data_IF_192203233383
#
_entry.id   IF_192203233383
#
_cell.length_a   1.000
_cell.length_b   1.000
_cell.length_c   1.000
_cell.angle_alpha   90.00
_cell.angle_beta   90.00
_cell.angle_gamma   90.00
#
_symmetry.space_group_name_H-M   'P 1'
#
loop_
_entity.id
_entity.type
_entity.pdbx_description
1 polymer ?
#
# COMPACT_ATOMS: atom_id res chain seq x y z
N UNK A 1 -2.27 -25.99 -7.29
CA UNK A 1 -2.82 -25.42 -6.05
C UNK A 1 -1.40 -25.72 -5.95
N UNK A 2 -0.38 -24.19 -5.64
CA UNK A 2 1.05 -24.11 -5.71
C UNK A 2 0.88 -23.50 -4.39
N UNK A 3 1.59 -23.88 -3.73
CA UNK A 3 1.82 -23.16 -1.94
C UNK A 3 2.88 -22.76 -2.48
N UNK A 4 2.95 -21.28 -2.77
CA UNK A 4 3.87 -20.27 -2.70
C UNK A 4 4.25 -19.51 -1.07
N UNK A 5 5.40 -20.32 -0.53
CA UNK A 5 5.70 -20.07 0.84
C UNK A 5 6.12 -18.39 1.01
N UNK A 6 5.27 -17.61 1.57
CA UNK A 6 5.75 -16.20 1.79
C UNK A 6 6.73 -16.11 2.47
N UNK A 7 7.85 -14.96 2.31
CA UNK A 7 9.06 -15.12 2.88
C UNK A 7 8.62 -14.23 4.35
N UNK A 8 8.72 -14.74 5.14
CA UNK A 8 8.64 -14.13 6.43
C UNK A 8 8.93 -12.90 6.93
N UNK A 9 8.00 -11.68 6.98
CA UNK A 9 8.26 -10.57 6.84
C UNK A 9 9.17 -10.21 8.08
N UNK A 10 10.92 -9.67 7.68
CA UNK A 10 11.36 -9.29 8.57
C UNK A 10 11.14 -8.16 9.81
N UNK A 11 10.62 -9.32 10.77
CA UNK A 11 10.26 -8.08 12.30
C UNK A 11 11.42 -7.23 12.25
N UNK A 12 11.12 -5.73 11.84
CA UNK A 12 12.03 -4.66 12.43
C UNK A 12 11.64 -4.55 13.62
N UNK A 13 12.82 -3.89 14.43
CA UNK A 13 12.48 -4.05 15.84
C UNK A 13 12.24 -2.88 16.15
N UNK A 14 12.40 -1.79 15.65
CA UNK A 14 11.43 -0.47 15.19
C UNK A 14 10.10 -0.49 15.77
N UNK A 15 9.41 -0.87 15.57
CA UNK A 15 7.99 -1.16 15.48
C UNK A 15 7.40 -1.52 16.89
N UNK A 16 8.24 -2.41 17.62
CA UNK A 16 8.71 -3.00 18.89
C UNK A 16 8.70 -1.62 20.31
N UNK A 17 9.46 -0.81 19.51
CA UNK A 17 9.71 0.35 20.49
C UNK A 17 8.88 1.36 20.70
N UNK A 18 8.00 1.52 19.70
CA UNK A 18 6.70 3.04 19.66
C UNK A 18 5.98 2.72 20.58
N UNK A 19 5.44 1.45 20.81
CA UNK A 19 4.14 1.32 21.88
C UNK A 19 4.70 0.78 23.18
N UNK A 20 4.97 1.90 23.92
CA UNK A 20 4.95 1.78 25.36
C UNK A 20 3.84 1.14 26.10
N UNK A 21 3.40 -0.08 26.45
CA UNK A 21 2.20 -0.50 26.89
C UNK A 21 2.39 0.03 28.14
N UNK A 22 1.69 0.76 28.57
CA UNK A 22 0.75 1.20 30.05
C UNK A 22 1.62 0.49 31.59
N UNK A 23 1.27 1.66 32.23
CA UNK A 23 1.28 1.24 33.75
C UNK A 23 -0.06 0.90 34.51
N UNK A 24 -0.93 0.90 33.66
CA UNK A 24 -2.20 0.84 34.41
C UNK A 24 -3.62 0.46 33.26
N UNK A 25 -3.09 -0.12 31.97
CA UNK A 25 -4.09 -0.87 31.21
C UNK A 25 -4.74 0.34 30.52
N UNK A 26 -4.97 1.81 30.77
CA UNK A 26 -6.05 2.59 30.03
C UNK A 26 -6.08 3.64 29.55
N UNK A 27 -4.61 3.59 29.00
CA UNK A 27 -4.37 4.61 27.56
C UNK A 27 -2.96 4.15 27.36
N UNK A 28 -2.77 4.03 26.01
CA UNK A 28 -1.95 4.16 24.77
C UNK A 28 -1.16 5.58 24.54
N UNK A 29 0.33 5.66 24.80
CA UNK A 29 0.62 7.19 24.87
C UNK A 29 1.54 6.75 23.16
N UNK A 30 1.31 7.83 22.46
CA UNK A 30 2.11 7.30 21.35
C UNK A 30 2.97 8.63 21.09
N UNK A 31 4.02 8.51 20.38
CA UNK A 31 4.78 9.76 20.09
C UNK A 31 4.33 10.05 18.25
N UNK A 32 4.28 11.12 17.83
CA UNK A 32 4.10 11.76 16.54
C UNK A 32 4.77 13.03 16.60
N UNK A 33 5.67 13.31 15.60
CA UNK A 33 6.69 14.20 15.78
C UNK A 33 6.84 14.69 16.78
N UNK A 34 7.47 14.06 17.55
CA UNK A 34 7.66 14.43 19.19
C UNK A 34 6.95 15.22 20.33
N UNK A 35 5.72 15.54 19.45
CA UNK A 35 4.13 15.21 20.05
C UNK A 35 3.78 13.99 20.95
N UNK A 36 3.48 14.05 21.83
CA UNK A 36 2.79 13.04 22.87
C UNK A 36 1.24 13.26 22.75
N UNK A 37 0.87 11.92 21.94
CA UNK A 37 -0.75 11.83 21.99
C UNK A 37 -1.18 10.53 22.88
N UNK A 38 -2.30 10.61 23.80
CA UNK A 38 -2.75 9.71 24.46
C UNK A 38 -4.15 9.22 23.82
N UNK A 39 -4.44 7.58 23.96
CA UNK A 39 -5.47 6.91 23.33
C UNK A 39 -6.04 6.32 24.41
N UNK A 40 -7.05 6.44 24.91
CA UNK A 40 -7.93 5.79 25.76
C UNK A 40 -8.52 4.84 25.08
N UNK A 41 -8.43 3.62 26.19
CA UNK A 41 -9.20 2.31 25.62
C UNK A 41 -10.14 1.79 26.23
N UNK A 42 -11.17 1.55 25.52
CA UNK A 42 -12.67 1.25 26.06
C UNK A 42 -12.56 0.67 27.31
N UNK A 43 -14.02 0.66 27.93
CA UNK A 43 -13.93 -0.28 29.33
C UNK A 43 -13.76 -1.44 29.42
N UNK A 44 -13.71 -2.06 28.28
CA UNK A 44 -13.71 -3.63 28.21
C UNK A 44 -12.69 -3.92 26.85
N UNK A 45 -11.54 -4.00 27.39
CA UNK A 45 -10.69 -4.27 26.24
C UNK A 45 -10.67 -5.39 25.94
N UNK A 46 -10.50 -6.17 24.45
CA UNK A 46 -10.75 -7.23 23.56
C UNK A 46 -9.26 -7.53 23.85
N UNK A 47 -8.48 -8.01 24.20
CA UNK A 47 -6.92 -8.43 24.09
C UNK A 47 -7.11 -8.74 22.79
N UNK A 48 -6.45 -7.99 22.39
CA UNK A 48 -5.78 -7.70 20.58
C UNK A 48 -4.32 -8.30 20.30
N UNK A 49 -4.52 -9.57 19.87
CA UNK A 49 -3.08 -10.02 19.30
C UNK A 49 -2.53 -9.40 17.86
N UNK A 50 -2.04 -8.54 17.73
CA UNK A 50 -1.72 -7.98 16.25
C UNK A 50 -1.25 -9.20 15.29
N UNK A 51 -2.13 -10.05 14.15
CA UNK A 51 -2.03 -10.44 13.32
C UNK A 51 -2.41 -9.88 11.80
N UNK A 52 -1.60 -10.27 11.08
CA UNK A 52 -1.55 -10.08 9.60
C UNK A 52 -2.90 -9.63 9.14
N UNK A 53 -3.34 -9.30 8.65
CA UNK A 53 -4.79 -9.25 8.13
C UNK A 53 -4.89 -10.26 6.95
N UNK A 54 -6.22 -11.16 6.88
CA UNK A 54 -6.52 -12.32 6.23
C UNK A 54 -6.67 -11.72 4.78
N UNK A 55 -6.73 -10.49 4.33
CA UNK A 55 -7.09 -9.99 3.02
C UNK A 55 -5.68 -9.24 2.96
N UNK A 56 -5.60 -9.52 1.10
CA UNK A 56 -4.55 -8.35 0.64
C UNK A 56 -5.14 -7.57 -0.46
N UNK A 57 -4.55 -6.27 -0.02
CA UNK A 57 -4.83 -5.18 -1.11
C UNK A 57 -3.87 -6.10 -2.43
N UNK A 58 -4.77 -5.63 -3.91
CA UNK A 58 -4.14 -5.26 -5.41
C UNK A 58 -4.98 -4.34 -6.20
N UNK A 59 -3.86 -3.57 -6.55
CA UNK A 59 -4.42 -2.50 -7.52
C UNK A 59 -5.52 -2.55 -8.68
N UNK A 60 -6.49 -1.78 -8.27
CA UNK A 60 -7.40 -2.63 -9.75
C UNK A 60 -7.45 -1.51 -10.45
N UNK A 61 -7.41 -0.31 -10.51
CA UNK A 61 -7.74 0.65 -11.09
C UNK A 61 -6.85 2.02 -10.92
N UNK A 62 -6.13 2.46 -11.84
CA UNK A 62 -5.84 3.78 -11.74
C UNK A 62 -5.98 4.86 -12.49
N UNK A 63 -7.04 6.02 -11.79
CA UNK A 63 -7.71 7.34 -12.78
C UNK A 63 -6.50 8.09 -12.89
N UNK A 64 -7.00 8.77 -14.23
CA UNK A 64 -6.44 9.59 -14.52
C UNK A 64 -5.04 9.18 -15.84
N UNK A 65 -5.05 10.40 -16.51
CA UNK A 65 -3.75 10.47 -17.27
C UNK A 65 -2.36 11.61 -17.60
N UNK A 66 -1.34 11.01 -17.73
CA UNK A 66 -0.16 12.54 -16.94
C UNK A 66 0.18 12.99 -18.51
N UNK A 67 -0.50 13.38 -18.79
CA UNK A 67 -0.26 14.53 -20.11
C UNK A 67 -0.31 16.07 -20.23
N UNK A 68 0.46 16.54 -18.88
CA UNK A 68 0.61 17.85 -18.80
C UNK A 68 1.95 18.58 -18.87
N UNK A 69 3.10 17.55 -18.09
CA UNK A 69 4.27 17.50 -18.14
C UNK A 69 4.78 16.60 -19.19
N UNK A 70 4.63 15.31 -19.00
CA UNK A 70 5.34 14.79 -19.85
C UNK A 70 4.73 14.21 -21.25
N UNK A 71 5.94 14.51 -22.42
CA UNK A 71 5.43 14.19 -23.52
C UNK A 71 5.89 12.67 -23.98
N UNK A 72 5.28 11.87 -24.87
CA UNK A 72 5.47 10.62 -25.42
C UNK A 72 5.38 9.20 -24.39
N UNK A 73 3.84 9.67 -23.46
CA UNK A 73 3.60 9.12 -22.59
C UNK A 73 2.66 8.05 -23.27
N UNK A 74 2.12 7.84 -24.01
CA UNK A 74 1.18 6.55 -24.77
C UNK A 74 1.39 6.39 -26.01
N UNK A 75 1.38 4.77 -26.11
CA UNK A 75 1.76 3.98 -27.09
C UNK A 75 0.25 2.93 -27.21
N UNK A 76 -0.14 2.41 -28.46
CA UNK A 76 -1.03 1.67 -28.82
C UNK A 76 0.07 0.32 -29.33
N UNK A 77 -0.35 -0.84 -28.07
CA UNK A 77 0.45 -1.91 -28.49
C UNK A 77 0.14 -2.58 -29.91
N UNK A 78 0.63 -3.46 -29.97
CA UNK A 78 0.36 -4.39 -31.03
C UNK A 78 -1.24 -5.81 -31.52
N UNK A 79 -0.94 -5.54 -29.45
CA UNK A 79 -2.45 -6.36 -29.35
C UNK A 79 -3.32 -5.48 -29.08
N UNK A 80 -3.42 -4.03 -29.45
CA UNK A 80 -4.34 -2.96 -29.10
C UNK A 80 -4.69 -2.41 -28.40
N UNK A 81 -4.22 -2.72 -27.17
CA UNK A 81 -3.99 -2.24 -25.66
C UNK A 81 -3.16 -0.67 -26.19
N UNK A 82 -3.60 0.22 -24.53
CA UNK A 82 -3.20 1.18 -24.90
C UNK A 82 -1.99 1.12 -23.36
N UNK A 83 -0.73 1.54 -23.42
CA UNK A 83 0.54 1.43 -22.30
C UNK A 83 0.62 3.01 -22.30
N UNK A 84 0.95 3.67 -20.76
CA UNK A 84 0.92 4.62 -20.39
C UNK A 84 1.27 4.72 -18.56
N UNK A 85 1.83 5.66 -18.01
CA UNK A 85 2.06 5.70 -16.62
C UNK A 85 1.49 7.04 -16.35
N UNK A 86 1.41 7.13 -15.39
CA UNK A 86 0.77 7.87 -14.17
C UNK A 86 1.61 7.60 -12.69
N UNK A 87 2.85 8.54 -11.84
CA UNK A 87 3.24 8.35 -11.23
C UNK A 87 4.51 7.26 -10.91
N UNK A 88 4.14 6.35 -10.27
CA UNK A 88 5.67 5.14 -10.28
C UNK A 88 4.69 3.69 -11.12
N UNK A 89 3.77 4.31 -11.61
CA UNK A 89 2.44 2.99 -12.24
C UNK A 89 2.78 2.79 -13.69
N UNK A 90 3.36 1.96 -14.38
CA UNK A 90 3.16 2.13 -15.74
C UNK A 90 1.91 0.80 -15.75
N UNK A 91 0.46 1.20 -16.89
CA UNK A 91 -0.74 0.90 -16.96
C UNK A 91 -0.76 0.70 -18.02
N UNK A 92 -1.25 -0.77 -18.54
CA UNK A 92 -1.97 -1.54 -19.65
C UNK A 92 -2.50 -1.61 -19.72
N UNK A 93 -4.07 -0.84 -20.87
CA UNK A 93 -5.28 -0.61 -20.70
C UNK A 93 -6.18 -1.52 -21.80
N UNK A 94 -7.02 -2.52 -21.17
CA UNK A 94 -7.55 -3.08 -22.45
C UNK A 94 -8.57 -2.32 -22.68
N UNK A 95 -9.02 -1.83 -23.80
CA UNK A 95 -10.29 -1.09 -23.16
C UNK A 95 -11.85 -1.95 -24.32
N UNK A 96 -11.04 -3.06 -24.86
CA UNK A 96 -12.53 -4.24 -24.99
C UNK A 96 -13.08 -4.58 -24.11
N UNK A 97 -12.23 -5.00 -23.05
CA UNK A 97 -13.07 -5.89 -22.28
C UNK A 97 -12.82 -5.17 -21.28
N UNK A 98 -12.09 -3.91 -20.88
CA UNK A 98 -12.42 -2.59 -19.85
C UNK A 98 -11.41 -3.38 -18.55
N UNK A 99 -10.14 -3.74 -19.02
CA UNK A 99 -9.41 -4.45 -17.69
C UNK A 99 -7.78 -3.22 -17.82
N UNK A 100 -7.84 -3.40 -16.14
CA UNK A 100 -6.07 -2.68 -16.62
C UNK A 100 -5.07 -3.89 -15.98
N UNK A 101 -4.12 -3.80 -16.49
CA UNK A 101 -2.47 -4.36 -15.90
C UNK A 101 -2.05 -3.40 -15.49
N UNK A 102 -1.27 -3.32 -14.39
CA UNK A 102 -0.34 -2.71 -13.90
C UNK A 102 0.97 -3.36 -13.28
N UNK A 103 1.91 -2.54 -14.19
CA UNK A 103 3.48 -2.64 -13.56
C UNK A 103 3.62 -1.23 -12.80
N UNK A 104 3.96 -2.12 -11.20
CA UNK A 104 4.56 -1.42 -9.88
C UNK A 104 5.78 -1.81 -9.24
N UNK A 105 7.03 -1.97 -9.93
CA UNK A 105 8.75 -2.05 -9.61
C UNK A 105 9.04 -0.93 -9.52
N UNK A 106 8.51 -0.01 -10.25
CA UNK A 106 8.99 1.56 -9.99
C UNK A 106 9.35 2.62 -8.31
N UNK A 107 10.20 2.88 -7.71
CA UNK A 107 9.85 3.14 -6.65
C UNK A 107 10.07 4.69 -6.52
N UNK A 108 9.92 5.22 -8.07
CA UNK A 108 9.64 7.23 -8.32
C UNK A 108 8.89 7.04 -9.65
N UNK A 109 8.67 8.54 -9.31
CA UNK A 109 7.66 8.22 -10.84
C UNK A 109 8.49 8.39 -12.32
N UNK A 110 8.00 7.56 -13.15
CA UNK A 110 8.29 7.48 -14.40
C UNK A 110 8.38 8.51 -15.01
N UNK A 111 9.42 9.30 -15.91
CA UNK A 111 9.81 10.03 -17.19
C UNK A 111 9.25 9.52 -18.29
#
# INVERSE_FOLDING_TARGET
>A
MDDAAYPAIPETPEDSELVEEMTDGRAAVVTIKGQRRVLHAPRNPVTFVPVPPRSILTLDWVYGYRGSDTRKNLWVLPSGELLYYVAAVAVILDRTDDVQRHYTEHTEDIQ
#
